data_IF_747878537584
#
_entry.id   IF_747878537584
#
_cell.length_a   1.000
_cell.length_b   1.000
_cell.length_c   1.000
_cell.angle_alpha   90.00
_cell.angle_beta   90.00
_cell.angle_gamma   90.00
#
_symmetry.space_group_name_H-M   'P 1'
#
loop_
_entity.id
_entity.type
_entity.pdbx_description
1 polymer ?
#
# COMPACT_ATOMS: atom_id res chain seq x y z
N UNK A 1 19.40 -9.36 -23.79
CA UNK A 1 19.81 -8.10 -23.34
C UNK A 1 18.54 -7.07 -23.23
N UNK A 2 17.42 -7.29 -24.48
CA UNK A 2 16.45 -7.20 -23.98
C UNK A 2 15.55 -7.29 -22.68
N UNK A 3 15.66 -8.18 -22.14
CA UNK A 3 15.33 -8.92 -20.68
C UNK A 3 15.74 -8.07 -19.75
N UNK A 4 17.46 -8.23 -20.12
CA UNK A 4 18.00 -6.92 -18.76
C UNK A 4 17.54 -5.79 -19.09
N UNK A 5 17.51 -4.95 -20.09
CA UNK A 5 16.99 -3.65 -20.26
C UNK A 5 15.46 -3.71 -19.50
N UNK A 6 14.67 -4.48 -19.83
CA UNK A 6 13.03 -5.19 -18.71
C UNK A 6 13.06 -5.22 -17.22
N UNK A 7 13.93 -5.73 -17.23
CA UNK A 7 14.50 -5.66 -15.39
C UNK A 7 15.14 -4.29 -14.81
N UNK A 8 16.19 -3.93 -15.26
CA UNK A 8 16.65 -3.14 -15.12
C UNK A 8 15.55 -1.18 -15.34
N UNK A 9 14.70 -1.22 -16.34
CA UNK A 9 13.24 -0.74 -16.69
C UNK A 9 12.57 -0.77 -15.33
N UNK A 10 12.26 -1.60 -15.36
CA UNK A 10 10.62 -2.38 -13.58
C UNK A 10 11.98 -2.31 -12.63
N UNK A 11 12.98 -2.08 -12.13
CA UNK A 11 13.85 -2.02 -11.08
C UNK A 11 13.66 -0.38 -10.76
N UNK A 12 13.82 0.70 -11.87
CA UNK A 12 14.16 1.89 -11.67
C UNK A 12 13.02 2.89 -11.51
N UNK A 13 11.83 1.95 -12.11
CA UNK A 13 10.42 2.36 -12.20
C UNK A 13 9.82 2.11 -10.39
N UNK A 14 10.31 0.99 -10.03
CA UNK A 14 10.36 0.41 -8.72
C UNK A 14 10.85 1.87 -7.89
N UNK A 15 12.27 1.76 -8.26
CA UNK A 15 13.16 2.76 -7.11
C UNK A 15 12.31 4.64 -7.34
N UNK A 16 12.12 4.72 -8.13
CA UNK A 16 11.03 6.00 -8.47
C UNK A 16 9.80 6.21 -7.59
N UNK A 17 8.68 4.95 -7.70
CA UNK A 17 7.78 4.72 -7.11
C UNK A 17 7.75 4.82 -5.53
N UNK A 18 8.63 4.27 -4.60
CA UNK A 18 9.02 3.92 -3.55
C UNK A 18 9.63 5.09 -2.82
N UNK A 19 10.06 6.27 -3.43
CA UNK A 19 10.64 7.42 -3.05
C UNK A 19 12.03 7.28 -2.98
N UNK A 20 13.22 6.25 -3.37
CA UNK A 20 14.46 5.79 -3.35
C UNK A 20 14.95 7.14 -4.27
N UNK A 21 14.65 7.82 -5.33
CA UNK A 21 15.05 8.66 -6.19
C UNK A 21 14.45 10.19 -6.00
N UNK A 22 15.32 11.31 -5.99
CA UNK A 22 14.69 12.51 -5.66
C UNK A 22 13.92 12.88 -6.54
N UNK A 23 12.77 12.13 -7.46
CA UNK A 23 11.97 12.63 -8.41
C UNK A 23 10.75 12.59 -7.69
N UNK A 24 10.32 13.25 -7.37
CA UNK A 24 8.54 13.43 -6.56
C UNK A 24 7.55 12.57 -7.69
N UNK A 25 7.39 11.54 -7.11
CA UNK A 25 6.16 10.81 -7.99
C UNK A 25 4.84 11.42 -7.88
N UNK A 26 4.86 12.76 -9.06
CA UNK A 26 4.03 12.89 -9.51
C UNK A 26 2.93 12.36 -10.62
N UNK A 27 1.66 12.64 -10.65
CA UNK A 27 0.42 11.95 -11.43
C UNK A 27 1.11 12.03 -13.05
N UNK A 28 1.46 12.79 -13.32
CA UNK A 28 2.53 13.24 -14.90
C UNK A 28 3.53 11.49 -14.97
N UNK A 29 4.47 11.81 -14.21
CA UNK A 29 5.95 10.94 -14.09
C UNK A 29 5.66 9.48 -13.77
N UNK A 30 4.50 9.14 -13.02
CA UNK A 30 3.74 7.44 -12.13
C UNK A 30 3.38 7.17 -14.10
N UNK A 31 2.52 8.31 -14.90
CA UNK A 31 1.96 7.51 -15.94
C UNK A 31 2.60 7.57 -17.47
N UNK A 32 3.52 8.53 -17.14
CA UNK A 32 4.76 7.97 -18.52
C UNK A 32 5.61 7.10 -17.96
N UNK A 33 5.90 6.94 -16.92
CA UNK A 33 6.60 5.82 -16.76
C UNK A 33 5.70 4.38 -16.67
N UNK A 34 4.41 4.36 -16.65
CA UNK A 34 3.47 3.11 -16.41
C UNK A 34 3.77 2.79 -18.15
N UNK A 35 3.31 3.90 -18.88
CA UNK A 35 3.56 3.61 -20.04
C UNK A 35 4.58 3.44 -20.78
N UNK A 36 5.76 3.39 -20.60
CA UNK A 36 7.25 2.94 -21.39
C UNK A 36 7.08 1.49 -20.92
N UNK A 37 7.18 1.04 -19.39
CA UNK A 37 7.01 -0.16 -18.91
C UNK A 37 5.67 -1.01 -19.68
N UNK A 38 4.96 -0.44 -20.09
CA UNK A 38 3.86 -1.14 -20.79
C UNK A 38 4.04 -1.10 -22.04
N UNK A 39 4.68 -0.16 -22.75
CA UNK A 39 5.05 -0.27 -23.96
C UNK A 39 6.62 -1.57 -24.10
N UNK A 40 7.68 -1.12 -23.27
CA UNK A 40 8.94 -1.84 -22.77
C UNK A 40 8.16 -3.69 -23.28
N UNK A 41 6.85 -3.94 -21.81
CA UNK A 41 6.80 -5.35 -22.15
C UNK A 41 5.90 -5.64 -23.03
N UNK A 42 5.05 -4.75 -23.85
CA UNK A 42 4.55 -5.19 -25.14
C UNK A 42 5.65 -5.55 -26.04
N UNK A 43 6.49 -5.15 -26.39
CA UNK A 43 7.78 -5.62 -27.08
C UNK A 43 7.92 -6.59 -27.00
N UNK A 44 8.27 -6.63 -25.70
CA UNK A 44 9.19 -8.12 -25.83
C UNK A 44 8.24 -9.32 -25.43
N UNK A 45 7.05 -9.23 -25.11
CA UNK A 45 6.19 -10.06 -24.91
C UNK A 45 6.00 -10.24 -26.80
N UNK A 46 5.63 -10.03 -28.01
CA UNK A 46 5.84 -9.67 -29.27
C UNK A 46 6.99 -10.48 -29.67
N UNK A 47 8.23 -10.04 -29.16
CA UNK A 47 9.35 -11.02 -29.81
C UNK A 47 9.34 -12.24 -29.21
N UNK A 48 9.14 -12.40 -27.64
CA UNK A 48 9.10 -13.68 -27.67
C UNK A 48 8.11 -15.12 -28.17
N UNK A 49 6.80 -14.33 -28.38
CA UNK A 49 5.88 -14.82 -29.18
C UNK A 49 6.32 -15.33 -30.71
N UNK A 50 7.22 -14.39 -30.81
CA UNK A 50 7.67 -14.42 -32.41
C UNK A 50 8.96 -15.61 -32.30
N UNK A 51 9.58 -15.51 -31.10
CA UNK A 51 10.73 -16.60 -30.82
C UNK A 51 10.09 -17.82 -31.29
N UNK A 52 8.93 -17.80 -29.92
CA UNK A 52 8.27 -19.45 -29.99
C UNK A 52 7.81 -19.99 -31.13
N UNK A 53 6.78 -18.86 -32.03
CA UNK A 53 6.42 -19.78 -33.04
C UNK A 53 7.41 -19.95 -34.20
N UNK A 54 8.69 -19.07 -34.23
CA UNK A 54 9.31 -19.86 -35.13
C UNK A 54 9.92 -20.98 -34.30
N UNK A 55 10.85 -21.14 -33.71
CA UNK A 55 10.85 -22.60 -32.83
C UNK A 55 10.26 -23.28 -32.93
N UNK A 56 8.98 -23.07 -32.67
CA UNK A 56 7.71 -24.60 -33.18
C UNK A 56 7.66 -24.86 -34.87
N UNK A 57 7.27 -23.78 -35.55
CA UNK A 57 7.91 -24.06 -37.21
C UNK A 57 9.39 -24.60 -37.53
N UNK A 58 10.67 -24.12 -36.92
CA UNK A 58 11.60 -24.95 -37.11
C UNK A 58 11.44 -26.73 -37.01
N UNK A 59 11.43 -26.39 -35.46
CA UNK A 59 10.90 -27.70 -35.47
C UNK A 59 10.49 -29.36 -35.88
N UNK A 60 9.22 -28.46 -36.78
CA UNK A 60 8.84 -29.22 -37.85
C UNK A 60 9.66 -29.89 -38.86
N UNK A 61 11.08 -29.50 -38.90
CA UNK A 61 11.76 -30.46 -39.83
C UNK A 61 13.12 -31.35 -39.58
N UNK A 62 12.99 -31.65 -37.72
CA UNK A 62 13.10 -33.21 -37.84
C UNK A 62 14.17 -33.05 -37.21
N UNK A 63 14.75 -33.39 -35.58
CA UNK A 63 15.70 -33.00 -34.83
C UNK A 63 15.64 -34.63 -34.25
N UNK A 64 15.85 -35.83 -34.32
CA UNK A 64 15.56 -36.99 -33.41
C UNK A 64 16.05 -36.96 -31.79
N UNK A 65 17.60 -35.76 -31.35
CA UNK A 65 17.24 -35.17 -30.30
C UNK A 65 16.50 -34.43 -29.52
N UNK A 66 15.46 -33.61 -30.16
CA UNK A 66 14.26 -32.73 -29.52
C UNK A 66 13.40 -33.56 -28.73
N UNK A 67 13.28 -34.74 -28.93
CA UNK A 67 12.60 -35.42 -27.96
C UNK A 67 12.90 -35.88 -26.85
N UNK A 68 13.77 -35.74 -26.31
CA UNK A 68 14.39 -35.86 -25.33
C UNK A 68 14.70 -35.10 -24.97
N UNK A 69 15.30 -33.78 -25.41
CA UNK A 69 15.38 -32.59 -24.02
C UNK A 69 14.08 -32.05 -23.59
N UNK A 70 13.22 -32.15 -24.74
CA UNK A 70 11.67 -31.91 -24.16
C UNK A 70 11.21 -32.57 -23.00
N UNK A 71 11.31 -34.00 -23.27
CA UNK A 71 10.54 -34.91 -22.04
C UNK A 71 11.06 -34.60 -21.03
N UNK A 72 13.06 -34.50 -20.77
CA UNK A 72 14.07 -34.15 -19.74
C UNK A 72 13.89 -32.31 -19.04
N UNK A 73 13.15 -31.22 -19.98
CA UNK A 73 12.88 -30.56 -19.30
C UNK A 73 11.06 -30.20 -18.62
N UNK A 74 10.23 -31.35 -19.77
CA UNK A 74 8.82 -30.82 -18.80
C UNK A 74 9.12 -31.97 -17.23
N UNK A 75 9.82 -32.99 -17.52
CA UNK A 75 10.17 -33.99 -15.87
C UNK A 75 10.47 -32.55 -15.62
N UNK A 76 11.71 -31.79 -15.38
CA UNK A 76 12.31 -30.71 -14.83
C UNK A 76 11.40 -29.90 -14.07
N UNK A 77 10.62 -29.49 -15.20
CA UNK A 77 9.42 -28.36 -15.32
C UNK A 77 8.57 -28.82 -13.80
N UNK A 78 8.07 -30.09 -14.27
CA UNK A 78 7.16 -30.68 -13.41
C UNK A 78 7.42 -31.04 -12.14
N UNK A 79 8.32 -31.31 -11.76
CA UNK A 79 9.32 -31.28 -10.55
C UNK A 79 9.30 -30.28 -9.55
N UNK A 80 9.90 -28.64 -10.60
CA UNK A 80 10.22 -27.67 -9.86
C UNK A 80 8.80 -27.17 -9.29
N UNK A 81 8.22 -26.81 -10.31
CA UNK A 81 6.72 -26.49 -10.08
C UNK A 81 5.33 -27.15 -9.33
N UNK A 82 5.61 -28.28 -8.61
CA UNK A 82 5.22 -28.44 -7.68
C UNK A 82 5.27 -28.19 -6.38
N UNK A 83 6.70 -28.08 -5.88
CA UNK A 83 6.76 -27.19 -4.48
C UNK A 83 6.70 -25.69 -4.51
N UNK A 84 6.72 -24.89 -5.79
CA UNK A 84 6.56 -23.94 -5.79
C UNK A 84 5.07 -23.55 -5.52
N UNK A 85 3.52 -24.01 -6.03
CA UNK A 85 2.20 -24.32 -5.97
C UNK A 85 2.31 -24.41 -4.59
N UNK A 86 2.76 -25.84 -4.17
CA UNK A 86 2.24 -25.88 -2.86
C UNK A 86 3.15 -24.50 -1.42
N UNK A 87 3.91 -24.09 -1.89
CA UNK A 87 4.58 -23.01 -1.36
C UNK A 87 3.88 -21.29 -1.63
N UNK A 88 3.30 -21.05 -2.69
CA UNK A 88 2.23 -20.46 -2.80
C UNK A 88 0.81 -20.47 -2.50
N UNK A 89 0.31 -21.93 -2.40
CA UNK A 89 -0.80 -22.15 -1.63
C UNK A 89 -0.50 -21.39 -0.25
N UNK A 90 0.49 -22.34 0.70
CA UNK A 90 0.62 -21.86 2.00
C UNK A 90 0.91 -20.71 2.29
N UNK A 91 1.53 -19.84 1.52
CA UNK A 91 1.81 -18.30 1.97
C UNK A 91 0.45 -17.65 1.66
N UNK A 92 -0.75 -18.20 0.81
CA UNK A 92 -1.85 -17.48 0.74
C UNK A 92 -2.70 -17.58 1.77
N UNK A 93 -2.70 -18.93 2.25
CA UNK A 93 -3.66 -19.33 3.21
C UNK A 93 -3.00 -18.50 4.82
N UNK A 94 -1.28 -18.72 4.80
CA UNK A 94 -1.21 -17.93 6.45
C UNK A 94 -1.44 -16.59 5.91
N UNK A 95 -1.06 -15.98 4.98
CA UNK A 95 -1.24 -14.39 4.43
C UNK A 95 -3.00 -13.82 4.57
N UNK A 96 -3.79 -15.17 4.66
CA UNK A 96 -4.97 -14.67 4.76
C UNK A 96 -5.68 -14.57 5.55
N UNK A 97 -4.89 -15.78 6.54
CA UNK A 97 -5.33 -16.15 7.81
C UNK A 97 -4.76 -15.43 9.19
N UNK A 98 -3.58 -15.10 8.80
CA UNK A 98 -2.67 -13.54 9.28
C UNK A 98 -3.17 -12.52 9.45
N UNK A 99 -3.21 -11.91 7.82
CA UNK A 99 -4.02 -10.89 8.25
C UNK A 99 -5.40 -10.68 8.59
N UNK A 100 -6.30 -11.89 9.11
CA UNK A 100 -7.49 -11.91 9.15
C UNK A 100 -7.08 -11.91 10.93
N UNK A 101 -6.29 -12.28 11.40
CA UNK A 101 -6.03 -12.81 13.16
C UNK A 101 -5.31 -11.13 13.21
N UNK A 102 -4.63 -10.56 12.35
CA UNK A 102 -3.48 -9.41 13.24
C UNK A 102 -4.79 -8.04 12.80
N UNK A 103 -6.11 -8.14 11.58
CA UNK A 103 -7.00 -7.07 11.48
C UNK A 103 -7.77 -6.83 12.58
N UNK A 104 -8.44 -8.41 12.70
CA UNK A 104 -9.72 -8.44 13.90
C UNK A 104 -9.27 -8.14 14.83
N UNK A 105 -8.11 -8.37 15.93
CA UNK A 105 -7.67 -8.48 17.18
C UNK A 105 -6.94 -6.92 17.73
N UNK A 106 -5.65 -6.33 16.42
CA UNK A 106 -5.14 -5.34 16.44
C UNK A 106 -6.25 -3.99 16.28
N UNK A 107 -6.45 -4.17 14.97
CA UNK A 107 -7.25 -2.93 14.81
C UNK A 107 -8.29 -2.53 15.60
N UNK A 108 -9.12 -3.77 16.17
CA UNK A 108 -10.17 -3.52 16.82
C UNK A 108 -10.09 -2.71 18.03
N UNK A 109 -8.94 -3.17 19.06
CA UNK A 109 -8.04 -2.87 20.06
C UNK A 109 -7.97 -1.07 19.61
N UNK A 110 -7.10 -0.77 18.60
CA UNK A 110 -6.76 0.68 18.35
C UNK A 110 -8.10 1.70 18.04
N UNK A 111 -9.32 1.30 17.66
CA UNK A 111 -10.45 1.97 17.25
C UNK A 111 -11.22 2.04 18.40
N UNK A 112 -11.29 1.19 19.52
CA UNK A 112 -11.68 0.88 20.71
C UNK A 112 -11.34 1.94 21.72
N UNK A 113 -10.20 2.05 21.49
CA UNK A 113 -9.22 2.93 21.84
C UNK A 113 -9.45 4.22 22.16
N UNK A 114 -9.25 4.26 20.70
CA UNK A 114 -9.63 6.02 19.42
C UNK A 114 -11.42 6.20 20.14
N UNK A 115 -11.78 5.71 19.82
CA UNK A 115 -13.03 5.85 20.57
C UNK A 115 -13.38 6.40 22.10
N UNK A 116 -12.72 5.67 22.90
CA UNK A 116 -12.91 6.10 24.57
C UNK A 116 -11.87 7.35 24.45
N UNK A 117 -10.78 7.39 24.12
CA UNK A 117 -9.98 8.95 24.02
C UNK A 117 -11.02 10.07 23.68
N UNK A 118 -11.58 10.07 22.66
CA UNK A 118 -12.55 10.84 21.85
C UNK A 118 -13.60 11.48 22.59
N UNK A 119 -14.32 9.82 23.98
CA UNK A 119 -15.33 10.21 24.39
C UNK A 119 -14.89 10.65 25.86
N UNK A 120 -13.58 10.72 26.50
CA UNK A 120 -13.13 11.38 27.73
C UNK A 120 -12.47 12.99 26.92
N UNK A 121 -11.84 12.80 25.89
CA UNK A 121 -11.78 14.51 25.55
C UNK A 121 -12.95 15.28 25.44
N UNK A 122 -14.00 14.95 25.01
CA UNK A 122 -15.07 15.26 24.87
C UNK A 122 -15.53 15.52 26.45
N UNK A 123 -15.99 14.60 27.22
CA UNK A 123 -16.73 14.95 28.75
C UNK A 123 -16.02 15.87 29.22
N UNK A 124 -14.03 15.73 29.34
CA UNK A 124 -13.40 16.42 30.35
C UNK A 124 -14.01 18.37 29.49
N UNK A 125 -14.00 18.46 28.35
CA UNK A 125 -14.19 19.45 27.53
C UNK A 125 -15.36 20.18 27.91
N UNK A 126 -16.33 19.31 27.92
CA UNK A 126 -17.55 19.79 28.61
C UNK A 126 -17.96 20.08 29.99
N UNK A 127 -17.41 19.89 30.59
CA UNK A 127 -16.93 19.54 32.21
C UNK A 127 -15.73 21.44 32.74
N UNK A 128 -14.75 21.45 31.78
CA UNK A 128 -13.77 22.42 31.96
C UNK A 128 -14.87 23.42 31.28
N UNK A 129 -15.77 23.33 30.55
CA UNK A 129 -16.61 24.74 30.04
C UNK A 129 -17.80 24.93 31.05
N UNK A 130 -18.62 24.08 31.51
CA UNK A 130 -19.45 24.00 32.61
C UNK A 130 -18.63 25.00 33.48
N UNK A 131 -17.46 24.68 33.74
CA UNK A 131 -16.80 25.22 35.28
C UNK A 131 -16.12 26.59 34.76
N UNK A 132 -15.80 27.00 33.92
CA UNK A 132 -15.99 28.38 33.38
C UNK A 132 -16.27 29.27 33.44
N UNK A 133 -17.78 28.65 32.93
CA UNK A 133 -19.12 29.19 33.19
C UNK A 133 -19.96 29.96 34.42
N UNK A 134 -19.56 28.48 35.29
CA UNK A 134 -19.60 28.72 36.96
C UNK A 134 -18.73 29.90 37.42
N UNK A 135 -17.19 30.01 37.14
CA UNK A 135 -16.67 30.49 37.59
C UNK A 135 -16.65 32.03 37.19
N UNK A 136 -17.39 32.28 35.95
CA UNK A 136 -17.52 33.76 35.15
C UNK A 136 -19.21 34.04 36.41
N UNK A 137 -19.72 33.30 36.15
CA UNK A 137 -21.17 33.77 36.79
C UNK A 137 -20.80 34.40 38.21
N UNK A 138 -20.07 33.61 38.80
CA UNK A 138 -19.80 33.57 40.58
C UNK A 138 -19.22 35.27 40.24
N UNK A 139 -18.48 35.58 39.43
CA UNK A 139 -17.88 36.44 38.99
C UNK A 139 -18.41 37.57 39.11
N UNK A 140 -19.60 37.79 38.20
CA UNK A 140 -20.42 38.49 38.01
C UNK A 140 -21.45 38.86 39.05
N UNK A 141 -21.25 37.72 39.92
CA UNK A 141 -22.55 38.29 40.78
C UNK A 141 -21.81 38.39 42.15
N UNK A 142 -20.62 38.70 42.08
CA UNK A 142 -19.66 39.42 43.21
C UNK A 142 -19.79 40.97 43.09
N UNK A 143 -20.21 41.71 44.30
CA UNK A 143 -20.95 43.06 44.10
C UNK A 143 -19.89 44.29 44.05
N UNK A 144 -18.46 43.48 44.24
CA UNK A 144 -17.46 44.24 43.82
C UNK A 144 -17.20 44.62 42.42
N UNK A 145 -17.56 44.07 41.58
CA UNK A 145 -17.20 44.17 39.80
C UNK A 145 -18.21 45.31 39.68
N UNK A 146 -19.78 44.72 40.12
CA UNK A 146 -20.90 45.98 39.96
C UNK A 146 -20.51 47.52 40.73
N UNK A 147 -20.10 47.36 41.46
CA UNK A 147 -19.28 48.76 41.91
C UNK A 147 -18.17 49.63 40.95
N UNK A 148 -17.00 48.73 40.60
CA UNK A 148 -16.42 49.02 39.80
C UNK A 148 -16.93 49.55 38.27
N UNK A 149 -17.60 48.90 37.59
CA UNK A 149 -18.38 49.16 36.26
C UNK A 149 -19.08 50.32 36.69
N UNK A 150 -20.26 50.40 37.74
CA UNK A 150 -20.59 51.84 38.00
C UNK A 150 -19.90 52.69 38.06
N UNK A 151 -18.71 52.86 38.93
CA UNK A 151 -17.50 53.68 39.02
C UNK A 151 -16.57 54.23 37.52
N UNK A 152 -16.88 53.60 36.74
CA UNK A 152 -16.20 53.83 35.34
C UNK A 152 -17.04 54.63 34.07
N UNK A 153 -18.80 54.38 34.61
CA UNK A 153 -19.73 54.71 34.00
C UNK A 153 -19.72 56.34 34.07
N UNK A 154 -19.14 56.58 36.25
CA UNK A 154 -19.51 57.81 35.96
C UNK A 154 -18.32 58.89 36.31
N UNK A 155 -17.19 58.73 35.10
CA UNK A 155 -16.39 59.61 34.80
C UNK A 155 -16.31 59.69 33.34
#
# INVERSE_FOLDING_TARGET
MLVVAGVVCGLSTFAVLTGLTPIAPTAQTTIVLLVINGALLLVMALMILGQIIYLMLERRRGTAGAALHLRLVLLFSLIAVVPAILVAVFASVTLNRGLDAWFSERTRAIVDSAVNVAESYVRDHAEATRNDVAAISTDLSQPQQVALFNQDRAA
#
